data_IF_904972491837
#
_entry.id   IF_904972491837
#
_cell.length_a   1.000
_cell.length_b   1.000
_cell.length_c   1.000
_cell.angle_alpha   90.00
_cell.angle_beta   90.00
_cell.angle_gamma   90.00
#
_symmetry.space_group_name_H-M   'P 1'
#
loop_
_entity.id
_entity.type
_entity.pdbx_description
1 polymer ?
#
# COMPACT_ATOMS: atom_id res chain seq x y z
N UNK A 1 -8.05 -22.34 -1.25
CA UNK A 1 -6.80 -22.09 -1.97
C UNK A 1 -6.51 -20.57 -1.40
N UNK A 2 -5.10 -20.31 -0.98
CA UNK A 2 -5.22 -18.86 -0.36
C UNK A 2 -4.75 -18.30 -1.89
N UNK A 3 -5.97 -16.84 -2.01
CA UNK A 3 -5.40 -16.27 -3.48
C UNK A 3 -3.83 -15.88 -3.91
N UNK A 4 -4.13 -16.05 -5.11
CA UNK A 4 -2.80 -15.38 -5.80
C UNK A 4 -2.39 -13.92 -5.29
N UNK A 5 -3.05 -12.77 -4.87
CA UNK A 5 -3.20 -11.78 -5.35
C UNK A 5 -1.87 -10.92 -4.68
N UNK A 6 -0.92 -10.19 -5.69
CA UNK A 6 0.21 -9.18 -5.76
C UNK A 6 0.10 -7.77 -6.41
N UNK A 7 0.16 -7.25 -5.15
CA UNK A 7 0.04 -5.39 -5.51
C UNK A 7 1.11 -5.01 -5.04
N UNK A 8 1.87 -4.03 -5.96
CA UNK A 8 2.98 -2.99 -5.60
C UNK A 8 2.43 -1.85 -4.63
N UNK A 9 2.53 -1.65 -3.89
CA UNK A 9 2.18 -0.39 -3.17
C UNK A 9 3.25 0.69 -2.76
N UNK A 10 2.68 1.86 -3.46
CA UNK A 10 3.43 3.56 -3.22
C UNK A 10 2.80 4.00 -2.35
N UNK A 11 3.33 5.10 -1.41
CA UNK A 11 2.64 5.93 -0.48
C UNK A 11 3.93 6.63 -0.61
N UNK A 12 3.28 8.57 -1.41
CA UNK A 12 4.15 9.73 -1.33
C UNK A 12 3.40 10.72 -0.82
N UNK A 13 4.07 11.26 -0.20
CA UNK A 13 3.90 12.56 0.55
C UNK A 13 4.79 13.48 -0.02
N UNK A 14 3.87 14.63 -0.65
CA UNK A 14 4.33 15.56 -2.00
C UNK A 14 5.17 15.45 -2.45
N UNK A 15 4.96 14.02 -3.51
CA UNK A 15 5.27 13.06 -5.00
C UNK A 15 6.85 12.57 -3.94
N UNK A 16 7.34 12.94 -2.82
CA UNK A 16 8.18 12.06 -2.02
C UNK A 16 8.03 10.77 -1.77
N UNK A 17 8.73 9.54 -2.18
CA UNK A 17 8.24 8.56 -1.50
C UNK A 17 8.01 8.13 0.39
N UNK A 18 7.58 7.80 0.67
CA UNK A 18 7.43 7.69 2.11
C UNK A 18 7.26 5.79 2.16
N UNK A 19 6.21 5.24 1.78
CA UNK A 19 6.51 4.03 1.38
C UNK A 19 6.15 3.07 0.26
N UNK A 20 7.20 2.08 -0.05
CA UNK A 20 7.45 1.53 -1.26
C UNK A 20 7.02 -0.67 -0.92
N UNK A 21 6.40 -1.05 -0.96
CA UNK A 21 6.60 -2.78 -1.18
C UNK A 21 5.59 -3.63 -1.54
N UNK A 22 5.74 -4.35 -1.72
CA UNK A 22 4.74 -6.23 -2.17
C UNK A 22 4.05 -6.26 -1.69
N UNK A 23 2.54 -5.99 -1.90
CA UNK A 23 2.11 -7.22 -0.55
C UNK A 23 0.74 -8.40 -1.42
N UNK A 24 1.12 -9.74 -1.01
CA UNK A 24 0.59 -10.29 -1.56
C UNK A 24 -0.60 -11.68 -0.75
N UNK A 25 -1.20 -12.27 -1.30
CA UNK A 25 -2.40 -12.86 -0.26
C UNK A 25 -1.83 -13.85 0.39
N UNK A 26 -0.54 -13.90 0.69
CA UNK A 26 -0.30 -14.92 1.47
C UNK A 26 0.46 -13.73 3.15
N UNK A 27 0.68 -12.89 2.69
CA UNK A 27 1.18 -12.12 4.04
C UNK A 27 0.43 -11.66 4.74
N UNK A 28 1.30 -11.77 6.36
CA UNK A 28 0.08 -10.86 7.33
C UNK A 28 0.00 -9.54 6.83
N UNK A 29 -1.35 -9.24 7.63
CA UNK A 29 -1.32 -7.88 7.95
C UNK A 29 0.30 -6.76 8.14
N UNK A 30 0.37 -5.58 7.41
CA UNK A 30 1.42 -4.76 7.51
C UNK A 30 1.43 -3.72 8.03
N UNK A 31 1.50 -3.54 9.26
CA UNK A 31 1.41 -2.46 10.29
C UNK A 31 2.18 -1.05 9.54
N UNK A 32 1.53 -0.14 9.13
CA UNK A 32 2.25 1.09 8.58
C UNK A 32 1.99 2.01 8.94
N UNK A 33 3.29 2.83 10.00
CA UNK A 33 3.20 3.98 10.34
C UNK A 33 4.30 5.00 9.71
N UNK A 34 3.61 5.94 9.09
CA UNK A 34 4.39 7.49 8.72
C UNK A 34 4.30 8.96 8.89
N UNK A 35 5.44 9.13 9.14
CA UNK A 35 5.78 10.54 9.58
C UNK A 35 5.54 11.66 7.57
N UNK A 36 4.37 12.23 8.12
CA UNK A 36 3.51 12.82 7.38
C UNK A 36 3.27 14.38 7.73
N UNK A 37 4.47 14.56 8.91
CA UNK A 37 4.56 15.84 9.05
C UNK A 37 4.81 17.09 8.32
N UNK A 38 4.40 18.17 8.00
CA UNK A 38 4.01 19.22 7.15
C UNK A 38 4.15 18.16 5.87
N UNK A 39 3.25 17.82 5.11
CA UNK A 39 2.91 17.10 3.88
C UNK A 39 1.38 17.77 3.55
N UNK A 40 1.30 18.10 2.43
CA UNK A 40 0.16 18.41 2.39
C UNK A 40 -0.64 17.82 1.20
N UNK A 41 0.04 16.83 0.99
CA UNK A 41 -0.87 15.57 -0.26
C UNK A 41 -0.17 14.50 -0.30
N UNK A 42 -0.71 13.48 0.31
CA UNK A 42 -0.51 11.94 0.56
C UNK A 42 -1.29 11.29 -0.88
N UNK A 43 -0.27 10.48 -1.36
CA UNK A 43 -0.84 9.95 -2.36
C UNK A 43 -0.51 8.50 -2.33
N UNK A 44 -1.61 7.69 -2.98
CA UNK A 44 -1.25 5.86 -2.57
C UNK A 44 -1.77 5.52 -3.54
N UNK A 45 -0.86 4.88 -4.40
CA UNK A 45 -0.41 4.30 -5.62
C UNK A 45 -0.72 2.53 -5.47
N UNK A 46 -1.51 2.19 -6.35
CA UNK A 46 -1.77 0.34 -6.26
C UNK A 46 -1.60 0.22 -7.21
N UNK A 47 -0.28 -0.46 -7.71
CA UNK A 47 0.26 -1.20 -9.10
C UNK A 47 0.14 -2.49 -9.18
N UNK A 48 -0.47 -3.12 -10.57
CA UNK A 48 0.11 -4.35 -10.52
C UNK A 48 1.15 -5.26 -10.20
N UNK A 49 1.16 -6.13 -9.47
CA UNK A 49 2.63 -6.35 -8.67
C UNK A 49 3.09 -8.06 -9.85
N UNK A 50 3.83 -8.64 -9.33
CA UNK A 50 3.95 -10.03 -10.21
C UNK A 50 2.86 -10.63 -10.82
N UNK A 51 2.53 -11.16 -11.82
CA UNK A 51 1.47 -12.53 -11.95
C UNK A 51 0.25 -12.03 -12.70
N UNK A 52 -0.07 -10.43 -13.11
CA UNK A 52 -0.85 -10.29 -14.04
C UNK A 52 -2.48 -10.91 -13.82
N UNK A 53 -2.55 -11.34 -12.37
CA UNK A 53 -3.59 -11.78 -11.72
C UNK A 53 -4.88 -10.36 -12.13
N UNK A 54 -5.71 -10.85 -12.49
CA UNK A 54 -7.16 -10.12 -12.40
C UNK A 54 -7.85 -10.42 -11.23
N UNK A 55 -7.67 -8.99 -10.48
CA UNK A 55 -8.86 -8.98 -9.56
C UNK A 55 -7.84 -9.18 -8.01
N UNK A 56 -6.89 -8.49 -7.48
CA UNK A 56 -5.53 -8.38 -6.70
C UNK A 56 -6.87 -6.88 -5.90
N UNK A 57 -7.00 -7.42 -5.18
CA UNK A 57 -7.70 -6.70 -3.78
C UNK A 57 -6.84 -6.07 -2.78
N UNK A 58 -6.17 -4.98 -2.28
CA UNK A 58 -5.56 -4.24 -1.32
C UNK A 58 -6.74 -3.46 -0.23
N UNK A 59 -6.89 -3.68 0.71
CA UNK A 59 -7.08 -3.29 1.83
C UNK A 59 -6.14 -2.15 2.87
N UNK A 60 -6.62 -1.83 2.93
CA UNK A 60 -5.98 -0.10 3.81
C UNK A 60 -6.60 -0.51 5.18
N UNK A 61 -6.57 -1.80 5.85
CA UNK A 61 -7.43 -1.49 7.25
C UNK A 61 -7.19 -0.38 8.30
N UNK A 62 -7.90 -0.14 8.65
CA UNK A 62 -8.03 1.27 9.86
C UNK A 62 -6.86 2.43 9.11
N UNK A 63 -6.68 2.63 7.63
CA UNK A 63 -6.16 3.85 7.59
C UNK A 63 -6.78 5.12 8.28
N UNK A 64 -6.20 5.88 9.06
CA UNK A 64 -6.13 7.30 9.38
C UNK A 64 -4.71 8.35 9.99
N UNK A 65 -5.44 9.28 9.18
CA UNK A 65 -4.69 10.34 9.92
C UNK A 65 -4.36 10.64 11.35
N UNK A 66 -3.36 10.68 12.18
CA UNK A 66 -3.61 11.04 13.68
C UNK A 66 -2.57 12.38 13.80
N UNK A 67 -3.30 13.13 14.58
CA UNK A 67 -2.32 13.90 15.60
C UNK A 67 -1.15 14.26 16.97
#
# INVERSE_FOLDING_TARGET
SLGHGNVDLTITGDGQELFSGTVTARDKALPIDLDVSNKQFLQITVDFGKGLDIGDHLDLADAKLIK
#
